data_IF_982973111558
#
_entry.id   IF_982973111558
#
_cell.length_a   1.000
_cell.length_b   1.000
_cell.length_c   1.000
_cell.angle_alpha   90.00
_cell.angle_beta   90.00
_cell.angle_gamma   90.00
#
_symmetry.space_group_name_H-M   'P 1'
#
loop_
_entity.id
_entity.type
_entity.pdbx_description
1 polymer ?
#
# COMPACT_ATOMS: atom_id res chain seq x y z
N UNK A 1 -61.12 29.48 0.10
CA UNK A 1 -60.51 29.30 1.73
C UNK A 1 -60.01 28.18 1.11
N UNK A 2 -58.84 27.45 0.92
CA UNK A 2 -57.96 26.65 1.63
C UNK A 2 -56.66 26.78 1.24
N UNK A 3 -55.67 26.81 2.48
CA UNK A 3 -54.59 27.36 2.09
C UNK A 3 -53.83 25.90 2.35
N UNK A 4 -52.83 25.59 1.91
CA UNK A 4 -51.85 24.15 2.18
C UNK A 4 -50.75 25.21 2.15
N UNK A 5 -50.32 24.45 3.45
CA UNK A 5 -48.83 24.67 4.38
C UNK A 5 -48.30 23.52 3.61
N UNK A 6 -47.33 24.22 2.67
CA UNK A 6 -46.26 23.19 2.37
C UNK A 6 -45.25 23.51 3.69
N UNK A 7 -44.87 22.35 4.39
CA UNK A 7 -43.92 22.09 5.51
C UNK A 7 -42.24 21.82 4.11
N UNK A 8 -41.76 22.12 4.23
CA UNK A 8 -39.84 22.04 3.57
C UNK A 8 -39.14 21.07 4.64
N UNK A 9 -39.49 20.06 4.64
CA UNK A 9 -38.55 19.13 5.69
C UNK A 9 -37.04 19.13 4.78
N UNK A 10 -36.50 20.17 6.11
CA UNK A 10 -34.65 19.91 5.62
C UNK A 10 -34.64 18.79 6.34
N UNK A 11 -34.12 17.98 4.86
CA UNK A 11 -33.57 16.41 5.24
C UNK A 11 -31.67 16.86 5.27
N UNK A 12 -31.90 17.50 6.64
CA UNK A 12 -29.89 17.18 7.43
C UNK A 12 -29.46 15.82 6.91
N UNK A 13 -28.60 15.93 5.76
CA UNK A 13 -27.90 14.68 5.19
C UNK A 13 -26.64 14.75 6.19
N UNK A 14 -26.44 14.38 7.41
CA UNK A 14 -25.49 14.23 7.67
C UNK A 14 -23.98 13.39 7.47
N UNK A 15 -22.99 13.85 6.55
CA UNK A 15 -22.37 13.51 5.65
C UNK A 15 -21.12 13.16 7.08
N UNK A 16 -20.70 11.98 7.32
CA UNK A 16 -19.69 11.42 7.60
C UNK A 16 -18.59 11.68 7.05
N UNK A 17 -18.05 12.72 7.97
CA UNK A 17 -16.77 13.37 7.71
C UNK A 17 -15.94 12.28 8.28
N UNK A 18 -14.86 11.67 7.31
CA UNK A 18 -14.19 10.56 7.60
C UNK A 18 -13.02 11.39 8.11
N UNK A 19 -13.06 10.49 10.05
CA UNK A 19 -11.51 11.01 10.61
C UNK A 19 -10.31 10.50 10.06
N UNK A 20 -9.51 11.69 9.51
CA UNK A 20 -8.35 11.32 9.15
C UNK A 20 -7.21 11.36 10.77
N UNK A 21 -6.81 10.44 11.04
CA UNK A 21 -5.79 10.57 11.98
C UNK A 21 -4.46 10.41 10.89
N UNK A 22 -3.46 11.38 11.80
CA UNK A 22 -2.10 11.59 11.24
C UNK A 22 -0.65 10.88 12.51
N UNK A 23 0.46 10.66 12.30
CA UNK A 23 1.27 10.82 12.93
C UNK A 23 2.33 10.75 12.59
N UNK A 24 2.96 11.98 13.57
CA UNK A 24 4.11 12.17 13.80
C UNK A 24 5.39 11.30 13.60
N UNK A 25 6.12 11.28 12.84
CA UNK A 25 7.71 10.98 12.99
C UNK A 25 8.82 11.73 13.88
N UNK A 26 9.02 11.58 15.17
CA UNK A 26 10.00 12.69 15.71
C UNK A 26 11.26 11.91 15.38
N UNK A 27 12.39 12.55 14.10
CA UNK A 27 13.37 12.42 13.94
C UNK A 27 14.33 13.09 14.29
N UNK A 28 15.33 12.40 15.13
CA UNK A 28 16.00 13.47 15.86
C UNK A 28 16.37 14.86 15.12
N UNK A 29 16.09 16.02 15.56
CA UNK A 29 16.22 17.03 15.43
C UNK A 29 15.34 18.04 13.74
N UNK A 30 14.33 17.29 13.60
CA UNK A 30 13.45 17.56 12.74
C UNK A 30 11.88 18.00 13.02
N UNK A 31 11.24 19.11 13.08
CA UNK A 31 9.70 19.28 13.54
C UNK A 31 8.98 18.30 12.98
N UNK A 32 8.00 17.64 13.51
CA UNK A 32 7.07 17.17 12.95
C UNK A 32 6.57 16.95 11.50
N UNK A 33 7.28 16.78 10.56
CA UNK A 33 6.77 16.25 9.21
C UNK A 33 5.47 14.53 9.16
N UNK A 34 4.56 15.20 8.90
CA UNK A 34 3.65 14.32 8.94
C UNK A 34 3.92 13.28 7.42
N UNK A 35 4.15 12.00 7.63
CA UNK A 35 4.84 11.35 6.39
C UNK A 35 4.12 10.02 6.25
N UNK A 36 2.94 10.08 7.23
CA UNK A 36 1.57 8.54 7.45
C UNK A 36 0.81 8.96 7.59
N UNK A 37 -0.16 9.18 6.43
CA UNK A 37 -1.95 9.25 7.01
C UNK A 37 -2.84 7.99 7.20
N UNK A 38 -3.36 7.94 8.11
CA UNK A 38 -4.66 6.77 8.08
C UNK A 38 -5.54 7.41 7.90
N UNK A 39 -6.40 6.92 7.23
CA UNK A 39 -7.97 7.75 6.55
C UNK A 39 -9.20 6.46 6.10
N UNK A 40 -10.12 6.88 6.05
CA UNK A 40 -11.40 6.00 5.89
C UNK A 40 -11.39 5.02 6.65
N UNK A 41 -11.73 5.61 8.14
CA UNK A 41 -11.77 4.46 8.78
C UNK A 41 -12.87 3.29 8.74
N UNK A 42 -12.85 2.24 9.18
CA UNK A 42 -14.09 0.63 9.15
C UNK A 42 -13.33 0.13 10.35
N UNK A 43 -14.71 -0.06 11.21
CA UNK A 43 -14.15 -0.26 12.62
C UNK A 43 -13.04 0.93 13.48
N UNK A 44 -11.91 -0.66 13.47
CA UNK A 44 -10.95 0.04 14.41
C UNK A 44 -9.26 -0.31 13.12
N UNK A 45 -9.71 -0.28 12.00
CA UNK A 45 -8.77 -0.29 10.80
C UNK A 45 -9.48 1.06 9.46
N UNK A 46 -8.39 1.10 8.42
CA UNK A 46 -8.93 2.36 7.67
C UNK A 46 -8.55 1.55 6.25
N UNK A 47 -9.10 2.28 5.39
CA UNK A 47 -9.15 1.84 3.81
C UNK A 47 -8.24 2.47 3.21
N UNK A 48 -7.35 3.49 3.55
CA UNK A 48 -6.33 4.50 2.85
C UNK A 48 -5.68 4.44 4.03
N UNK A 49 -4.12 4.81 3.23
CA UNK A 49 -3.12 5.06 3.68
C UNK A 49 -2.24 6.27 2.67
N UNK A 50 -1.83 6.81 2.96
CA UNK A 50 -0.89 8.07 2.39
C UNK A 50 0.11 8.47 2.81
N UNK A 51 1.16 8.30 1.82
CA UNK A 51 2.38 8.58 2.30
C UNK A 51 2.29 10.00 1.72
N UNK A 52 3.03 10.88 2.47
CA UNK A 52 3.24 12.38 2.28
C UNK A 52 5.38 12.65 2.39
N UNK A 53 5.25 13.67 1.72
CA UNK A 53 6.31 14.21 1.69
C UNK A 53 6.31 15.71 1.85
N UNK A 54 6.53 16.84 2.48
CA UNK A 54 6.71 17.77 2.31
C UNK A 54 5.62 18.41 2.27
N UNK A 55 4.26 17.57 3.07
CA UNK A 55 3.06 18.26 2.58
C UNK A 55 2.54 17.78 1.34
N UNK A 56 3.11 17.10 0.41
CA UNK A 56 2.79 16.60 -0.52
C UNK A 56 2.47 14.74 -0.85
N UNK A 57 1.13 14.65 -1.41
CA UNK A 57 1.20 13.04 -1.37
C UNK A 57 1.83 12.43 -2.35
N UNK A 58 2.88 11.73 -1.95
CA UNK A 58 4.09 10.50 -2.57
C UNK A 58 2.89 9.61 -3.63
N UNK A 59 2.20 8.45 -2.20
CA UNK A 59 0.99 8.02 -3.09
C UNK A 59 -0.11 7.47 -1.72
N UNK A 60 -0.98 7.13 -2.54
CA UNK A 60 -2.16 6.88 -1.77
C UNK A 60 -2.30 5.25 -2.42
N UNK A 61 -2.39 4.32 -1.08
CA UNK A 61 -2.52 3.30 -1.00
C UNK A 61 -4.07 2.75 -0.59
N UNK A 62 -5.27 2.12 -1.48
CA UNK A 62 -6.32 1.75 -1.14
C UNK A 62 -6.25 0.37 -1.04
N UNK A 63 -6.71 0.10 0.46
CA UNK A 63 -7.48 -1.54 0.71
C UNK A 63 -8.82 -1.53 0.84
N UNK A 64 -8.89 -2.62 0.26
CA UNK A 64 -10.60 -3.50 0.70
C UNK A 64 -10.63 -5.14 -0.28
N UNK A 65 -11.19 -5.76 0.01
CA UNK A 65 -11.49 -7.05 -0.59
C UNK A 65 -10.58 -6.92 -2.02
N UNK A 66 -9.46 -8.45 -1.96
CA UNK A 66 -8.86 -8.00 -3.30
C UNK A 66 -8.28 -6.82 -3.84
N UNK A 67 -7.79 -5.51 -2.65
CA UNK A 67 -6.81 -4.64 -3.01
C UNK A 67 -5.64 -5.01 -1.53
N UNK A 68 -5.56 -6.03 -1.45
CA UNK A 68 -4.65 -5.98 -0.11
C UNK A 68 -5.36 -6.02 1.57
N UNK A 69 -6.45 -5.29 1.65
CA UNK A 69 -7.52 -5.72 2.60
C UNK A 69 -6.90 -4.32 3.40
N UNK A 70 -7.48 -3.90 4.31
CA UNK A 70 -7.53 -2.52 5.51
C UNK A 70 -6.14 -2.94 6.11
N UNK A 71 -5.72 -1.60 6.48
CA UNK A 71 -4.71 -1.09 7.25
C UNK A 71 -4.94 -0.86 8.75
N UNK A 72 -4.42 -1.37 9.34
CA UNK A 72 -3.94 -1.28 10.49
C UNK A 72 -2.82 -0.14 10.97
N UNK A 73 -3.16 0.85 12.01
CA UNK A 73 -2.60 1.74 12.31
C UNK A 73 -1.58 1.40 13.40
N UNK A 74 0.15 1.04 13.18
CA UNK A 74 1.22 1.21 14.52
C UNK A 74 1.45 1.90 14.96
N UNK A 75 1.18 1.96 16.24
CA UNK A 75 0.99 3.45 17.09
C UNK A 75 2.58 3.57 17.16
N UNK A 76 3.15 3.01 16.86
CA UNK A 76 4.78 3.87 16.88
C UNK A 76 5.75 2.82 15.50
N UNK A 77 5.50 3.05 14.35
CA UNK A 77 5.87 2.47 13.05
C UNK A 77 7.13 2.18 12.85
N UNK A 78 7.43 1.09 12.86
CA UNK A 78 8.70 0.62 12.82
C UNK A 78 9.17 1.39 10.86
N UNK A 79 10.62 2.03 11.15
CA UNK A 79 10.97 2.34 10.47
C UNK A 79 12.69 1.95 10.11
N UNK A 80 12.71 2.13 9.02
CA UNK A 80 14.56 1.89 8.88
C UNK A 80 15.39 2.95 9.29
N UNK A 81 16.46 3.32 9.64
CA UNK A 81 17.49 3.68 10.84
C UNK A 81 17.11 5.73 10.10
N UNK A 82 17.20 5.44 8.29
CA UNK A 82 17.35 6.99 7.70
C UNK A 82 15.89 7.40 7.61
N UNK A 83 14.78 6.51 7.86
CA UNK A 83 13.35 7.03 7.80
C UNK A 83 12.90 7.25 6.60
N UNK A 84 13.17 6.22 6.20
CA UNK A 84 13.03 6.31 4.52
C UNK A 84 12.08 5.23 4.03
N UNK A 85 12.39 3.54 4.87
CA UNK A 85 11.12 2.89 4.76
C UNK A 85 10.04 2.48 6.11
N UNK A 86 9.15 2.21 5.53
CA UNK A 86 8.57 1.97 6.78
C UNK A 86 7.40 0.06 6.67
N UNK A 87 7.71 -0.35 7.71
CA UNK A 87 6.73 -1.57 7.78
C UNK A 87 5.50 -1.65 8.11
N UNK A 88 4.54 -1.71 7.01
CA UNK A 88 2.56 -1.47 6.88
C UNK A 88 2.37 -2.68 7.44
N UNK A 89 1.26 -2.63 8.06
CA UNK A 89 0.20 -3.67 8.68
C UNK A 89 -0.94 -3.41 7.53
N UNK A 90 -1.72 -4.77 7.14
CA UNK A 90 -2.56 -4.60 6.18
C UNK A 90 -3.04 -6.34 6.53
N UNK A 91 -4.63 -6.06 6.52
CA UNK A 91 -5.67 -7.19 6.95
C UNK A 91 -6.26 -7.95 6.36
N UNK A 92 -6.44 -8.73 5.62
CA UNK A 92 -7.35 -9.16 4.62
C UNK A 92 -8.04 -9.80 5.02
N UNK A 93 -9.27 -9.83 4.76
CA UNK A 93 -10.21 -10.34 5.38
C UNK A 93 -11.40 -11.02 4.34
N UNK A 94 -12.24 -12.42 4.63
CA UNK A 94 -13.00 -12.87 3.92
C UNK A 94 -13.73 -13.70 3.83
N UNK A 95 -14.88 -14.17 3.35
CA UNK A 95 -15.46 -15.73 3.93
C UNK A 95 -14.41 -16.81 3.41
N UNK A 96 -14.40 -17.93 4.15
CA UNK A 96 -13.85 -18.87 3.32
C UNK A 96 -15.39 -20.38 3.59
N UNK A 97 -15.11 -21.09 2.28
CA UNK A 97 -15.77 -22.25 2.40
C UNK A 97 -14.85 -23.39 2.99
N UNK A 98 -14.97 -24.08 4.16
CA UNK A 98 -14.56 -25.38 4.95
C UNK A 98 -15.03 -26.51 3.96
N UNK A 99 -14.10 -27.59 4.37
CA UNK A 99 -14.26 -28.75 4.03
C UNK A 99 -15.65 -29.60 4.25
N UNK A 100 -16.67 -28.95 5.25
CA UNK A 100 -17.96 -29.55 5.13
C UNK A 100 -18.68 -28.04 4.74
N UNK A 101 -18.60 -27.33 3.74
CA UNK A 101 -19.21 -26.29 3.31
C UNK A 101 -19.94 -25.55 3.96
N UNK A 102 -19.43 -25.72 5.08
CA UNK A 102 -19.39 -23.91 6.14
C UNK A 102 -19.10 -22.78 6.00
N UNK A 103 -19.49 -21.78 5.51
CA UNK A 103 -18.54 -20.66 5.94
C UNK A 103 -18.16 -19.86 7.13
N UNK A 104 -16.94 -19.61 7.19
CA UNK A 104 -15.92 -18.65 8.17
C UNK A 104 -15.61 -17.89 7.83
N UNK A 105 -15.49 -17.05 8.70
CA UNK A 105 -14.77 -15.29 8.40
C UNK A 105 -13.53 -15.79 8.78
N UNK A 106 -12.39 -15.65 7.83
CA UNK A 106 -10.87 -15.96 7.93
C UNK A 106 -10.22 -14.10 7.69
N UNK A 107 -9.40 -14.05 8.33
CA UNK A 107 -8.30 -12.64 8.18
C UNK A 107 -7.10 -13.51 8.05
N UNK A 108 -6.14 -12.81 7.29
CA UNK A 108 -5.08 -13.06 6.64
C UNK A 108 -4.11 -11.57 7.05
N UNK A 109 -3.07 -11.66 7.95
CA UNK A 109 -2.44 -10.83 8.36
C UNK A 109 -0.88 -10.49 7.62
N UNK A 110 -1.12 -9.69 6.77
CA UNK A 110 0.10 -9.00 6.08
C UNK A 110 1.43 -7.80 6.65
N UNK A 111 2.22 -7.62 5.87
CA UNK A 111 3.38 -6.40 6.50
C UNK A 111 3.76 -6.63 5.09
N UNK A 112 3.80 -5.17 4.77
CA UNK A 112 4.74 -4.76 3.63
C UNK A 112 5.74 -3.86 4.03
N UNK A 113 6.60 -3.75 3.66
CA UNK A 113 7.80 -3.20 3.79
C UNK A 113 7.67 -1.78 2.43
N UNK A 114 7.70 -0.83 2.96
CA UNK A 114 7.09 0.51 1.64
C UNK A 114 8.20 1.60 1.72
N UNK A 115 9.03 1.84 0.93
CA UNK A 115 9.70 3.06 0.62
C UNK A 115 9.28 4.39 0.56
N UNK A 116 9.09 5.06 1.40
CA UNK A 116 8.49 6.11 1.52
C UNK A 116 8.82 7.27 0.65
N UNK A 117 10.28 7.19 -0.41
CA UNK A 117 10.62 7.83 -0.88
C UNK A 117 9.09 8.53 -2.09
N UNK A 118 9.83 7.20 -2.44
CA UNK A 118 8.32 6.83 -3.64
C UNK A 118 6.98 6.08 -3.53
N UNK A 119 7.08 5.47 -2.45
CA UNK A 119 6.16 4.72 -2.36
C UNK A 119 5.98 3.11 -3.14
N UNK A 120 7.02 2.61 -3.24
CA UNK A 120 7.32 1.45 -3.53
C UNK A 120 6.78 0.39 -2.54
N UNK A 121 6.17 -0.62 -2.81
CA UNK A 121 6.31 -1.51 -2.13
C UNK A 121 6.95 -2.77 -2.18
N UNK A 122 8.16 -2.85 -1.59
CA UNK A 122 9.47 -3.73 -1.79
C UNK A 122 8.89 -5.05 -1.50
N UNK A 123 8.23 -5.74 -0.26
CA UNK A 123 8.41 -6.84 -0.38
C UNK A 123 6.23 -6.80 0.24
N UNK A 124 5.89 -7.68 0.24
CA UNK A 124 4.40 -7.87 1.00
C UNK A 124 4.47 -9.31 1.75
N UNK A 125 4.47 -10.05 2.82
CA UNK A 125 4.81 -11.26 3.52
C UNK A 125 3.56 -11.49 4.66
N UNK A 126 3.65 -12.44 5.49
CA UNK A 126 2.97 -13.00 6.36
C UNK A 126 4.22 -13.41 7.19
N UNK A 127 3.36 -13.75 8.47
CA UNK A 127 3.76 -14.16 9.76
C UNK A 127 5.16 -14.03 9.78
N UNK A 128 6.10 -15.14 10.29
CA UNK A 128 7.50 -14.75 10.96
C UNK A 128 8.36 -13.90 10.08
N UNK A 129 8.17 -13.10 8.98
CA UNK A 129 8.21 -12.02 8.31
C UNK A 129 8.19 -10.80 8.98
N UNK A 130 6.88 -11.15 9.29
CA UNK A 130 6.53 -9.58 9.95
C UNK A 130 7.00 -9.07 11.68
N UNK A 131 7.58 -10.34 11.83
CA UNK A 131 8.02 -9.74 13.57
C UNK A 131 9.46 -9.50 13.31
N UNK A 132 10.19 -8.94 12.08
CA UNK A 132 11.52 -8.91 11.39
C UNK A 132 11.52 -7.34 12.61
N UNK A 133 12.91 -6.37 12.43
CA UNK A 133 13.35 -5.14 12.75
C UNK A 133 14.39 -4.70 11.91
N UNK A 134 14.09 -3.40 11.80
CA UNK A 134 15.44 -2.76 10.92
C UNK A 134 17.19 -2.97 11.85
N UNK A 135 17.59 -3.15 11.35
CA UNK A 135 19.51 -2.90 12.31
C UNK A 135 19.34 -1.91 11.69
N UNK A 136 20.88 -1.26 12.58
CA UNK A 136 21.33 0.17 12.60
C UNK A 136 21.77 0.17 11.21
N UNK A 137 22.31 -0.31 10.53
CA UNK A 137 22.97 -0.68 8.91
C UNK A 137 21.69 -0.42 7.90
N UNK A 138 20.29 -0.59 8.94
CA UNK A 138 19.04 -0.58 7.76
C UNK A 138 18.65 -1.79 6.60
N UNK A 139 19.21 -2.56 7.15
CA UNK A 139 18.72 -4.22 6.76
C UNK A 139 17.15 -4.25 7.66
N UNK A 140 16.28 -5.20 6.65
CA UNK A 140 14.94 -5.82 7.65
C UNK A 140 15.64 -7.27 8.31
N UNK A 141 16.21 -7.42 9.36
CA UNK A 141 16.19 -8.67 9.81
C UNK A 141 15.07 -9.47 10.33
N UNK A 142 14.86 -10.36 9.58
CA UNK A 142 13.68 -11.23 10.20
C UNK A 142 14.07 -12.87 10.29
N UNK A 143 13.98 -13.93 10.78
CA UNK A 143 14.12 -15.14 11.07
C UNK A 143 13.97 -16.11 9.16
N UNK A 144 12.66 -15.93 9.16
CA UNK A 144 12.24 -16.56 7.80
C UNK A 144 13.54 -16.17 6.27
N UNK A 145 13.81 -14.99 6.06
CA UNK A 145 14.95 -14.76 5.38
C UNK A 145 16.24 -13.56 5.84
N UNK A 146 17.17 -14.63 6.49
CA UNK A 146 18.30 -14.62 6.81
C UNK A 146 19.14 -13.37 5.48
N UNK A 147 18.95 -13.34 4.43
CA UNK A 147 19.74 -12.82 3.48
C UNK A 147 18.71 -12.11 2.60
N UNK A 148 17.77 -11.29 3.51
CA UNK A 148 16.85 -10.30 2.72
C UNK A 148 17.45 -9.30 2.61
N UNK A 149 17.62 -8.65 1.29
CA UNK A 149 17.97 -7.42 0.80
C UNK A 149 16.89 -6.47 0.46
N UNK A 150 16.60 -5.07 0.98
CA UNK A 150 15.72 -4.75 0.73
C UNK A 150 15.93 -3.95 -1.09
N UNK A 151 17.39 -3.89 -1.60
CA UNK A 151 17.75 -3.50 -3.12
C UNK A 151 17.49 -4.74 -4.00
N UNK A 152 18.20 -5.65 -3.87
CA UNK A 152 17.72 -7.05 -4.26
C UNK A 152 16.30 -7.56 -4.81
N UNK A 153 15.43 -7.25 -3.43
CA UNK A 153 13.50 -7.63 -3.66
C UNK A 153 13.55 -6.48 -4.27
N UNK A 154 13.93 -4.82 -4.21
CA UNK A 154 12.89 -3.98 -4.73
C UNK A 154 12.29 -4.40 -6.21
N UNK A 155 11.03 -4.41 -6.56
CA UNK A 155 10.86 -4.67 -7.93
C UNK A 155 11.45 -3.67 -8.78
N UNK A 156 11.77 -4.66 -9.89
CA UNK A 156 12.23 -3.69 -11.37
C UNK A 156 12.07 -4.45 -12.35
N UNK A 157 11.62 -3.53 -13.54
CA UNK A 157 10.81 -3.80 -14.65
C UNK A 157 12.05 -5.33 -15.14
N UNK A 158 13.51 -5.15 -15.65
CA UNK A 158 13.74 -6.36 -15.53
C UNK A 158 13.63 -7.61 -15.37
N UNK A 159 13.09 -7.83 -14.00
CA UNK A 159 13.00 -8.84 -13.59
C UNK A 159 11.45 -9.64 -13.81
N UNK A 160 10.45 -8.28 -14.20
CA UNK A 160 9.48 -8.79 -14.84
C UNK A 160 9.54 -9.36 -16.40
N UNK A 161 10.31 -8.58 -17.10
CA UNK A 161 10.34 -8.97 -18.43
C UNK A 161 11.27 -10.51 -18.46
N UNK A 162 12.46 -10.58 -17.96
CA UNK A 162 13.28 -12.25 -17.97
C UNK A 162 12.14 -13.16 -17.49
N UNK A 163 11.18 -12.28 -16.79
CA UNK A 163 10.15 -13.85 -16.16
C UNK A 163 10.86 -14.14 -14.25
N UNK A 164 11.84 -13.34 -13.79
CA UNK A 164 12.45 -13.76 -12.50
C UNK A 164 11.43 -13.42 -11.42
N UNK A 165 10.52 -12.20 -12.21
CA UNK A 165 8.98 -12.01 -11.36
C UNK A 165 8.13 -12.30 -12.01
N UNK A 166 6.89 -12.55 -11.48
CA UNK A 166 5.79 -12.64 -11.46
C UNK A 166 4.59 -11.57 -11.09
N UNK A 167 3.36 -11.55 -12.13
CA UNK A 167 2.49 -10.16 -11.61
C UNK A 167 1.54 -11.35 -10.88
N UNK A 168 0.86 -10.83 -9.91
CA UNK A 168 0.08 -11.41 -8.86
C UNK A 168 -1.04 -10.81 -8.56
N UNK A 169 -2.28 -11.27 -8.31
CA UNK A 169 -3.32 -10.66 -6.91
C UNK A 169 -3.02 -10.53 -6.23
N UNK A 170 -1.69 -9.46 -5.93
CA UNK A 170 -0.97 -8.64 -4.61
C UNK A 170 -0.62 -7.39 -5.20
N UNK A 171 -1.05 -6.71 -4.34
CA UNK A 171 -0.61 -5.20 -4.32
C UNK A 171 1.03 -4.95 -4.40
N UNK A 172 1.96 -5.51 -3.52
CA UNK A 172 3.45 -5.80 -4.46
C UNK A 172 3.79 -5.71 -5.42
N UNK A 173 3.20 -6.88 -6.44
CA UNK A 173 3.74 -7.74 -7.16
C UNK A 173 2.62 -6.94 -8.30
N UNK A 174 1.64 -6.17 -8.44
CA UNK A 174 1.24 -5.67 -9.27
C UNK A 174 1.85 -4.64 -9.88
N UNK A 175 1.49 -4.67 -11.52
CA UNK A 175 2.05 -3.91 -12.56
C UNK A 175 2.12 -1.96 -11.94
N UNK A 176 0.57 -1.69 -11.12
CA UNK A 176 1.19 -0.15 -10.36
C UNK A 176 2.08 0.01 -9.38
N UNK A 177 2.21 -1.00 -8.87
CA UNK A 177 3.69 -0.82 -7.99
C UNK A 177 4.98 -0.76 -8.67
N UNK A 178 5.18 -1.78 -9.56
CA UNK A 178 6.46 -1.61 -10.07
C UNK A 178 6.78 -0.49 -10.93
N UNK A 179 5.69 0.52 -11.72
CA UNK A 179 5.74 2.16 -11.75
C UNK A 179 6.33 2.96 -10.67
N UNK A 180 5.68 2.57 -9.66
CA UNK A 180 6.79 3.55 -8.52
C UNK A 180 7.95 2.56 -8.14
N UNK A 181 7.95 1.97 -8.08
CA UNK A 181 9.39 0.72 -7.58
C UNK A 181 10.80 0.93 -8.48
N UNK A 182 10.23 1.11 -10.21
CA UNK A 182 11.50 1.47 -11.01
C UNK A 182 10.67 2.11 -12.12
N UNK A 183 10.42 3.49 -11.97
CA UNK A 183 9.54 4.34 -12.89
C UNK A 183 9.86 4.00 -14.49
N UNK A 184 9.48 4.51 -15.58
CA UNK A 184 9.79 3.94 -16.87
C UNK A 184 11.29 5.05 -17.05
N UNK A 185 12.17 4.80 -17.61
CA UNK A 185 13.25 6.15 -18.27
C UNK A 185 13.74 5.15 -19.39
N UNK A 186 15.09 6.11 -19.73
CA UNK A 186 15.50 5.44 -20.98
C UNK A 186 16.45 4.32 -20.82
N UNK A 187 16.52 3.85 -19.64
CA UNK A 187 17.17 2.65 -19.84
C UNK A 187 16.37 1.27 -19.38
N UNK A 188 15.30 1.33 -18.78
CA UNK A 188 14.66 -0.12 -18.76
C UNK A 188 13.26 0.63 -19.50
N UNK A 189 12.95 1.46 -20.39
CA UNK A 189 11.65 1.30 -21.28
C UNK A 189 11.62 0.15 -22.55
N UNK A 190 12.33 -0.53 -22.62
CA UNK A 190 12.03 -1.93 -23.40
C UNK A 190 11.90 -2.57 -22.63
N UNK A 191 12.04 -3.09 -21.55
CA UNK A 191 11.92 -3.79 -20.22
C UNK A 191 10.19 -3.60 -19.85
N UNK A 192 9.78 -2.59 -20.29
CA UNK A 192 8.01 -2.32 -20.12
C UNK A 192 7.46 -2.67 -21.41
N UNK A 193 8.07 -2.62 -22.49
CA UNK A 193 7.37 -3.01 -23.90
C UNK A 193 7.48 -4.23 -23.90
N UNK A 194 8.19 -4.88 -23.66
CA UNK A 194 8.04 -6.53 -23.40
C UNK A 194 7.31 -7.07 -22.30
N UNK A 195 6.90 -5.84 -20.86
CA UNK A 195 6.15 -6.57 -20.06
C UNK A 195 4.47 -6.40 -20.77
N UNK A 196 4.30 -5.10 -20.99
CA UNK A 196 3.40 -4.75 -21.73
C UNK A 196 2.36 -6.01 -23.14
N UNK A 197 3.41 -6.51 -23.82
CA UNK A 197 3.14 -6.89 -25.06
C UNK A 197 3.15 -7.89 -24.32
N UNK A 198 3.68 -9.04 -23.59
CA UNK A 198 3.39 -10.30 -23.19
C UNK A 198 2.08 -10.50 -22.20
N UNK A 199 1.90 -9.47 -20.96
CA UNK A 199 1.09 -9.67 -20.00
C UNK A 199 -0.57 -9.01 -20.57
N UNK A 200 -0.58 -8.72 -21.98
CA UNK A 200 -1.81 -7.87 -22.05
C UNK A 200 -2.29 -6.93 -21.67
N UNK A 201 -1.49 -6.14 -20.62
CA UNK A 201 -2.29 -4.79 -19.53
C UNK A 201 -3.56 -3.77 -20.65
N UNK A 202 -4.34 -3.63 -19.82
CA UNK A 202 -4.92 -2.57 -19.81
C UNK A 202 -4.67 -1.14 -19.55
N UNK A 203 -3.63 -0.54 -20.21
CA UNK A 203 -3.12 0.50 -19.88
C UNK A 203 -4.15 1.85 -19.47
N UNK A 204 -4.11 2.30 -18.18
CA UNK A 204 -5.38 3.59 -18.50
C UNK A 204 -4.28 4.80 -19.63
N UNK A 205 -5.10 5.90 -19.17
CA UNK A 205 -4.80 7.22 -19.86
C UNK A 205 -3.03 7.71 -19.52
N UNK A 206 -3.05 7.43 -17.74
CA UNK A 206 -1.90 7.85 -17.21
C UNK A 206 -0.70 7.14 -17.43
N UNK A 207 -1.08 5.55 -17.27
CA UNK A 207 0.29 4.93 -17.94
C UNK A 207 0.49 5.03 -19.24
N UNK A 208 -0.19 5.01 -19.87
CA UNK A 208 -0.05 4.84 -21.79
C UNK A 208 1.36 6.29 -21.84
N UNK A 209 0.95 7.38 -21.13
CA UNK A 209 1.43 8.71 -21.69
C UNK A 209 2.87 8.40 -20.84
N UNK A 210 2.95 7.94 -19.15
CA UNK A 210 4.48 7.73 -18.75
C UNK A 210 4.83 6.67 -19.28
N UNK A 211 4.73 5.99 -20.23
CA UNK A 211 5.28 5.10 -21.56
C UNK A 211 5.03 4.81 -22.40
N UNK A 212 5.29 6.54 -22.98
CA UNK A 212 5.38 7.26 -24.62
C UNK A 212 6.81 7.09 -24.84
#
# INVERSE_FOLDING_TARGET
MKSYLAVFLVILTYGTFGYASTKCIETKGSSCNEKLKYSDRIGERYRTFTILRDGKTVRVLRGDVGKGGTFERIDHPILSPDGNIVLLSQIESGEVETSNGSKTYHEVAYCELVDLRNGCIIARETGEFCGGTFSQDGRWENSLYPEFSLTTETPRAKYYADGTQIFADSPAASFDNLLFCDPPDTKNKNDYHIIIEKHNFKLDSAQRELLK
#
